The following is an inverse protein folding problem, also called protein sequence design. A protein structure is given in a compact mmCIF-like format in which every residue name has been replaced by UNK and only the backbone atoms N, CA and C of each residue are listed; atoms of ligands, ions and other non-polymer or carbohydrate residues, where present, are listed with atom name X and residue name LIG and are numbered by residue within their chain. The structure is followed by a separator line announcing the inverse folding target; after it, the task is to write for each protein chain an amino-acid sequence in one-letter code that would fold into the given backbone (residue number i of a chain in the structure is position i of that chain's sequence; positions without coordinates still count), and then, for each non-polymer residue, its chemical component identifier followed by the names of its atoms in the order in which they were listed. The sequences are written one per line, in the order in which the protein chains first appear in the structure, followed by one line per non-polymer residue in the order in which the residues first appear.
data_IF_906199056894
#
_entry.id   IF_906199056894
#
_cell.length_a   1.000
_cell.length_b   1.000
_cell.length_c   1.000
_cell.angle_alpha   90.00
_cell.angle_beta   90.00
_cell.angle_gamma   90.00
#
_symmetry.space_group_name_H-M   'P 1'
#
loop_
_entity.id
_entity.type
_entity.pdbx_description
1 polymer ?
#
# COMPACT_ATOMS: atom_id res chain seq x y z
N UNK A 1 -9.31 2.85 8.19
CA UNK A 1 -7.83 2.74 7.82
C UNK A 1 -7.61 4.15 6.81
N UNK A 2 -8.21 3.89 5.39
CA UNK A 2 -7.45 5.09 4.55
C UNK A 2 -7.06 6.66 4.96
N UNK A 3 -8.35 7.08 5.37
CA UNK A 3 -8.18 8.44 5.95
C UNK A 3 -6.81 8.71 6.86
N UNK A 4 -6.58 7.81 8.09
CA UNK A 4 -5.71 7.57 8.85
C UNK A 4 -4.62 7.24 8.10
N UNK A 5 -4.33 6.67 7.51
CA UNK A 5 -3.02 6.72 6.55
C UNK A 5 -2.46 7.79 5.67
N UNK A 6 -3.76 8.56 5.53
CA UNK A 6 -3.72 9.82 4.48
C UNK A 6 -3.41 11.03 5.72
N UNK A 7 -3.80 11.15 6.72
CA UNK A 7 -2.77 11.94 7.62
C UNK A 7 -2.10 11.79 8.14
N UNK A 8 -1.32 10.43 8.80
CA UNK A 8 -0.09 10.19 8.94
C UNK A 8 0.92 9.92 7.82
N UNK A 9 0.56 10.10 6.51
CA UNK A 9 1.48 10.24 5.32
C UNK A 9 1.68 11.93 5.35
N UNK A 10 1.18 12.90 5.32
CA UNK A 10 1.41 14.20 5.69
C UNK A 10 1.72 14.27 7.16
N UNK A 11 2.00 13.57 8.08
CA UNK A 11 2.87 14.31 9.12
C UNK A 11 2.64 15.46 9.74
N UNK A 12 3.51 16.72 10.40
CA UNK A 12 3.07 17.48 10.41
C UNK A 12 2.33 18.95 9.55
N UNK A 13 2.93 18.59 8.24
CA UNK A 13 2.10 19.13 7.18
C UNK A 13 0.11 19.01 7.43
N UNK A 14 -0.12 17.89 7.85
CA UNK A 14 -1.26 17.66 7.77
C UNK A 14 -2.30 19.09 8.32
N UNK A 15 -1.23 19.63 9.77
CA UNK A 15 -2.18 20.81 10.77
C UNK A 15 -2.33 21.81 9.60
N UNK A 16 -1.09 22.24 9.41
CA UNK A 16 -0.77 23.19 8.01
C UNK A 16 -1.68 22.83 7.24
N UNK A 17 -2.71 22.58 6.10
CA UNK A 17 -3.48 22.04 5.60
C UNK A 17 -4.83 23.14 5.91
N UNK A 18 -5.23 23.96 5.03
CA UNK A 18 -6.94 24.48 5.30
C UNK A 18 -7.66 23.44 5.32
N UNK A 19 -8.90 23.76 5.98
CA UNK A 19 -9.75 22.34 6.36
C UNK A 19 -10.47 22.03 4.70
N UNK A 20 -10.69 22.50 3.80
CA UNK A 20 -10.63 22.28 1.98
C UNK A 20 -9.95 21.72 1.68
N UNK A 21 -8.33 22.09 1.66
CA UNK A 21 -7.36 21.04 1.73
C UNK A 21 -7.46 19.92 2.24
N UNK A 22 -7.99 19.65 3.64
CA UNK A 22 -7.58 18.57 4.47
C UNK A 22 -8.65 17.51 3.97
N UNK A 23 -9.93 17.88 3.21
CA UNK A 23 -11.49 17.89 3.07
C UNK A 23 -11.04 16.91 1.86
N UNK A 24 -10.35 17.31 1.03
CA UNK A 24 -9.82 17.27 -0.52
C UNK A 24 -9.11 15.80 -0.43
N UNK A 25 -8.08 15.74 0.37
CA UNK A 25 -7.11 15.03 0.41
C UNK A 25 -7.60 13.42 0.70
N UNK A 26 -9.01 13.86 1.80
CA UNK A 26 -9.38 12.48 2.19
C UNK A 26 -10.53 11.76 1.10
N UNK A 27 -10.99 12.94 0.42
CA UNK A 27 -11.79 12.21 -0.72
C UNK A 27 -10.84 12.10 -1.54
N UNK A 28 -9.54 12.08 -1.96
CA UNK A 28 -8.89 12.23 -3.58
C UNK A 28 -7.52 11.47 -3.03
N UNK A 29 -7.77 10.02 -2.53
CA UNK A 29 -6.46 9.50 -2.19
C UNK A 29 -5.16 10.25 -1.83
N UNK A 30 -5.17 11.45 -0.99
CA UNK A 30 -4.47 11.92 -0.56
C UNK A 30 -3.67 13.40 -1.30
N UNK A 31 -4.29 13.94 -2.69
CA UNK A 31 -4.00 14.68 -3.35
C UNK A 31 -4.52 15.91 -2.76
N UNK A 32 -3.75 16.87 -3.36
CA UNK A 32 -4.23 17.96 -3.11
C UNK A 32 -3.42 19.39 -4.18
N UNK A 33 -4.13 20.27 -4.17
CA UNK A 33 -4.11 21.27 -5.51
C UNK A 33 -3.27 22.42 -4.52
N UNK A 34 -2.12 22.55 -5.45
CA UNK A 34 -1.28 23.74 -5.15
C UNK A 34 -0.38 24.62 -5.61
N UNK A 35 -0.08 25.44 -5.93
CA UNK A 35 0.57 26.77 -6.43
C UNK A 35 2.05 26.10 -6.55
N UNK A 36 2.88 26.51 -8.01
CA UNK A 36 3.86 26.27 -7.41
C UNK A 36 5.17 26.50 -7.09
N UNK A 37 4.75 27.72 -5.89
CA UNK A 37 5.01 28.57 -4.77
C UNK A 37 5.18 27.90 -3.65
N UNK A 38 4.39 26.57 -3.54
CA UNK A 38 4.22 25.82 -2.05
C UNK A 38 4.44 24.81 -2.09
N UNK A 39 5.66 24.49 -2.66
CA UNK A 39 5.98 22.78 -2.77
C UNK A 39 7.32 22.45 -2.39
N UNK A 40 7.18 21.93 -1.32
CA UNK A 40 8.67 20.91 -1.34
C UNK A 40 8.86 19.48 -2.17
N UNK A 41 9.92 19.62 -3.31
CA UNK A 41 10.22 18.76 -4.04
C UNK A 41 10.37 17.20 -3.61
N UNK A 42 10.85 17.24 -2.41
CA UNK A 42 11.43 15.50 -2.16
C UNK A 42 10.81 14.68 -1.30
N UNK A 43 9.59 15.24 -0.23
CA UNK A 43 8.54 14.89 -0.21
C UNK A 43 7.51 13.95 -0.68
N UNK A 44 6.77 14.77 -2.12
CA UNK A 44 5.57 14.68 -2.51
C UNK A 44 6.06 14.18 -4.01
N UNK A 45 4.99 13.37 -4.39
CA UNK A 45 4.51 13.04 -5.63
C UNK A 45 4.30 14.74 -6.65
N UNK A 46 4.22 14.73 -8.04
CA UNK A 46 3.43 15.66 -8.31
C UNK A 46 3.15 15.25 -9.46
N UNK A 47 1.44 15.45 -9.91
CA UNK A 47 0.73 15.77 -11.31
C UNK A 47 0.64 17.22 -11.50
N UNK A 48 1.17 17.65 -13.09
CA UNK A 48 0.86 18.61 -13.72
C UNK A 48 -0.28 18.76 -14.33
N UNK A 49 -1.05 19.62 -13.43
CA UNK A 49 -2.58 20.35 -14.20
C UNK A 49 -2.65 21.06 -15.23
N UNK A 50 -1.83 22.32 -15.02
CA UNK A 50 -1.47 23.30 -16.31
C UNK A 50 -0.29 24.21 -15.51
N UNK A 51 -0.40 24.98 -16.23
CA UNK A 51 0.79 26.33 -15.95
C UNK A 51 1.15 26.59 -14.55
N UNK A 52 -0.25 26.35 -14.13
CA UNK A 52 -0.12 27.96 -12.33
C UNK A 52 -0.98 26.96 -11.24
N UNK A 53 -1.54 25.49 -11.42
CA UNK A 53 -1.38 24.33 -10.61
C UNK A 53 -1.21 23.58 -10.95
N UNK A 54 -0.93 22.15 -9.71
CA UNK A 54 -0.09 21.22 -9.83
C UNK A 54 -1.03 20.58 -8.19
N UNK A 55 -1.42 19.65 -8.70
CA UNK A 55 -1.63 18.60 -7.99
C UNK A 55 -0.41 17.28 -7.34
N UNK A 56 -0.70 17.51 -5.83
CA UNK A 56 0.84 16.65 -5.17
C UNK A 56 0.05 16.28 -3.86
N UNK A 57 0.58 14.63 -3.18
CA UNK A 57 0.35 14.13 -2.29
C UNK A 57 1.57 13.34 -2.09
N UNK A 58 1.85 12.69 -0.91
CA UNK A 58 3.04 12.75 -0.15
C UNK A 58 3.49 10.97 -0.92
N UNK A 59 4.65 10.91 -0.78
CA UNK A 59 5.25 9.51 -2.08
C UNK A 59 5.17 8.45 -1.21
N UNK A 60 4.73 8.63 -0.10
CA UNK A 60 4.42 7.44 0.67
C UNK A 60 3.16 7.18 0.11
N UNK A 61 1.88 7.78 0.08
CA UNK A 61 0.72 7.41 -0.59
C UNK A 61 0.73 6.60 -1.75
N UNK A 62 1.59 6.56 -2.34
CA UNK A 62 1.57 5.60 -3.64
C UNK A 62 0.79 4.31 -3.36
N UNK A 63 0.23 3.88 -4.41
CA UNK A 63 -0.57 2.92 -4.36
C UNK A 63 -2.11 2.22 -3.32
N UNK A 64 -1.99 3.72 -2.36
CA UNK A 64 -3.00 3.50 -1.46
C UNK A 64 -4.53 3.28 -2.27
N UNK A 65 -4.61 3.54 -3.16
CA UNK A 65 -6.09 3.13 -4.04
C UNK A 65 -6.40 1.19 -3.87
N UNK A 66 -4.81 0.46 -4.22
CA UNK A 66 -5.18 -0.36 -3.97
C UNK A 66 -4.06 -0.95 -3.20
N UNK A 67 -4.12 -0.37 -1.64
CA UNK A 67 -3.42 -0.65 -0.17
C UNK A 67 -2.07 -1.38 -0.95
N UNK A 68 -1.00 -0.71 -1.35
CA UNK A 68 -0.32 -0.93 -1.96
C UNK A 68 0.28 -2.35 -2.42
N UNK A 69 -0.95 -2.86 -2.91
CA UNK A 69 -0.39 -4.54 -3.56
C UNK A 69 -1.02 -5.40 -2.37
N UNK A 70 -1.32 -5.19 -1.42
CA UNK A 70 -1.72 -6.35 -0.48
C UNK A 70 -3.30 -6.61 -0.46
N UNK A 71 -3.50 -7.55 -0.48
CA UNK A 71 -5.10 -7.90 -0.86
C UNK A 71 -5.47 -8.37 1.24
N UNK A 72 -6.24 -8.01 1.68
CA UNK A 72 -6.56 -8.24 2.60
C UNK A 72 -7.63 -9.60 2.73
N UNK A 73 -7.15 -10.52 3.72
CA UNK A 73 -7.84 -11.59 3.89
C UNK A 73 -9.19 -11.60 4.91
N UNK A 74 -10.55 -11.53 4.42
CA UNK A 74 -11.63 -11.62 5.41
C UNK A 74 -12.73 -12.96 5.55
N UNK A 75 -12.45 -13.03 4.32
CA UNK A 75 -12.71 -14.78 4.16
C UNK A 75 -12.13 -15.84 3.14
N UNK A 76 -12.47 -17.07 3.62
CA UNK A 76 -11.66 -18.17 2.40
C UNK A 76 -11.34 -17.30 1.04
N UNK A 77 -12.68 -16.76 0.35
CA UNK A 77 -12.77 -16.00 -1.05
C UNK A 77 -11.39 -15.56 -0.99
N UNK A 78 -11.31 -14.46 -0.69
CA UNK A 78 -10.16 -13.95 -0.43
C UNK A 78 -8.44 -14.79 -0.35
N UNK A 79 -8.84 -15.84 -0.20
CA UNK A 79 -7.37 -16.52 -0.27
C UNK A 79 -6.97 -16.40 -1.69
N UNK A 80 -5.19 -16.95 -1.73
CA UNK A 80 -4.83 -16.66 -3.05
C UNK A 80 -5.33 -18.40 -3.53
N UNK A 81 -5.41 -18.03 -5.44
CA UNK A 81 -5.66 -19.15 -5.55
C UNK A 81 -4.76 -20.30 -6.03
N UNK A 82 -3.18 -19.79 -6.23
CA UNK A 82 -2.06 -20.39 -6.67
C UNK A 82 -0.98 -21.03 -5.57
N UNK A 83 -0.87 -21.89 -6.02
CA UNK A 83 0.32 -22.92 -4.79
C UNK A 83 1.63 -21.74 -4.77
N UNK A 84 1.96 -20.93 -4.63
CA UNK A 84 3.26 -20.23 -4.33
C UNK A 84 3.65 -19.11 -3.21
N UNK A 85 4.49 -18.39 -3.17
CA UNK A 85 5.36 -17.79 -2.15
C UNK A 85 4.87 -16.41 -2.49
N UNK A 86 4.46 -15.49 -1.16
CA UNK A 86 3.77 -14.51 -0.88
C UNK A 86 4.49 -13.74 -0.11
N UNK A 87 4.54 -12.15 -0.05
CA UNK A 87 4.51 -11.47 1.19
C UNK A 87 3.34 -11.44 2.10
N UNK A 88 3.63 -11.94 3.38
CA UNK A 88 2.63 -12.21 3.91
C UNK A 88 2.74 -11.26 5.57
N UNK A 89 1.32 -10.54 5.83
CA UNK A 89 1.46 -9.93 7.01
C UNK A 89 0.37 -10.79 8.01
N UNK A 90 1.12 -11.25 8.96
CA UNK A 90 0.85 -12.26 10.01
C UNK A 90 -0.55 -11.57 10.72
N UNK A 91 -1.11 -12.48 11.64
CA UNK A 91 -2.02 -11.93 12.69
C UNK A 91 -1.14 -10.61 13.70
N UNK A 92 0.00 -11.44 14.29
CA UNK A 92 0.86 -10.59 15.26
C UNK A 92 1.44 -9.26 14.44
N UNK A 93 1.16 -9.23 13.47
CA UNK A 93 1.78 -7.88 12.77
C UNK A 93 3.28 -8.18 12.03
N UNK A 94 3.63 -9.45 12.32
CA UNK A 94 5.21 -9.50 11.61
C UNK A 94 4.69 -9.93 10.15
N UNK A 95 5.64 -9.49 8.85
CA UNK A 95 5.99 -9.98 7.83
C UNK A 95 6.80 -10.53 7.44
N UNK A 96 6.47 -11.62 6.50
CA UNK A 96 7.40 -13.12 6.30
C UNK A 96 6.95 -13.07 4.90
N UNK A 97 7.88 -13.90 4.20
CA UNK A 97 7.41 -14.82 3.15
C UNK A 97 6.90 -15.69 3.84
N UNK A 98 5.78 -16.81 2.85
CA UNK A 98 4.99 -17.47 3.34
C UNK A 98 4.34 -18.25 1.98
N UNK A 99 4.29 -19.62 2.16
CA UNK A 99 3.83 -20.61 0.51
C UNK A 99 2.48 -20.15 0.98
N UNK A 100 1.61 -20.36 0.18
CA UNK A 100 -0.09 -20.65 0.44
C UNK A 100 0.14 -22.12 -0.31
N UNK A 101 -0.88 -23.03 0.04
CA UNK A 101 -1.52 -24.13 -0.29
C UNK A 101 -2.84 -23.98 -0.73
N UNK A 102 -3.58 -24.39 -1.74
CA UNK A 102 -5.10 -24.14 -2.58
C UNK A 102 -5.69 -25.50 -1.65
N UNK A 103 -5.08 -26.45 -1.60
CA UNK A 103 -5.51 -27.19 -1.81
C UNK A 103 -5.98 -27.56 -0.14
N UNK A 104 -5.45 -26.97 0.90
CA UNK A 104 -5.43 -27.55 2.52
C UNK A 104 -5.56 -26.17 3.33
N UNK A 105 -5.82 -24.60 2.25
CA UNK A 105 -5.58 -23.53 2.75
C UNK A 105 -5.28 -23.12 3.59
N UNK A 106 -3.52 -23.25 3.94
CA UNK A 106 -2.90 -23.22 4.75
C UNK A 106 -1.45 -22.27 4.52
N UNK A 107 -1.01 -21.83 5.32
CA UNK A 107 0.17 -21.07 4.72
C UNK A 107 1.00 -21.76 5.76
N UNK A 108 2.54 -22.09 5.63
CA UNK A 108 3.56 -22.58 5.77
C UNK A 108 4.86 -21.78 5.17
N UNK A 109 6.08 -21.83 6.37
CA UNK A 109 7.30 -21.71 5.66
C UNK A 109 8.04 -22.68 5.26
N UNK A 110 8.64 -22.12 4.36
CA UNK A 110 9.94 -23.36 3.69
C UNK A 110 11.08 -23.70 4.87
N UNK A 111 10.77 -23.12 6.24
CA UNK A 111 12.27 -23.74 6.89
C UNK A 111 11.22 -24.48 7.71
N UNK A 112 9.61 -24.80 7.66
CA UNK A 112 9.61 -25.29 8.88
C UNK A 112 7.85 -25.39 8.61
N UNK A 113 7.84 -26.62 8.10
CA UNK A 113 6.38 -27.37 7.24
C UNK A 113 5.02 -27.66 7.86
N UNK A 114 5.76 -27.80 9.56
CA UNK A 114 4.53 -28.09 10.47
C UNK A 114 4.06 -27.06 11.17
N UNK A 115 4.12 -25.72 10.82
CA UNK A 115 3.93 -24.55 12.05
C UNK A 115 2.96 -23.65 10.23
N UNK A 116 1.40 -23.64 10.71
CA UNK A 116 0.31 -23.44 10.00
C UNK A 116 0.68 -21.67 11.08
N UNK A 117 0.15 -20.64 10.17
CA UNK A 117 0.94 -19.24 10.15
C UNK A 117 -1.14 -18.71 9.49
N UNK A 118 -1.32 -17.59 11.03
CA UNK A 118 -2.48 -17.00 10.76
C UNK A 118 -2.20 -15.70 9.95
N UNK A 119 -2.83 -15.27 8.64
CA UNK A 119 -2.47 -14.54 7.90
C UNK A 119 -3.59 -13.69 7.81
N UNK A 120 -3.15 -12.18 7.56
CA UNK A 120 -4.06 -11.65 7.55
C UNK A 120 -4.13 -10.43 6.29
N UNK A 121 -3.15 -10.66 5.80
CA UNK A 121 -3.31 -9.64 4.10
C UNK A 121 -1.92 -10.40 3.11
N UNK A 122 -1.82 -10.71 2.45
CA UNK A 122 -0.75 -11.14 1.29
C UNK A 122 -0.36 -9.89 0.16
N UNK A 123 0.26 -10.51 -0.31
CA UNK A 123 0.95 -9.68 -1.78
C UNK A 123 1.53 -10.48 -2.21
N UNK A 124 1.16 -10.73 -4.03
CA UNK A 124 2.96 -11.64 -5.00
C UNK A 124 3.88 -11.05 -4.65
N UNK A 125 4.12 -12.12 -5.14
CA UNK A 125 5.69 -11.70 -5.35
C UNK A 125 6.33 -11.79 -6.39
N UNK A 126 6.53 -10.51 -7.40
CA UNK A 126 6.81 -10.58 -8.95
C UNK A 126 8.17 -11.60 -9.13
N UNK A 127 8.18 -12.48 -9.95
CA UNK A 127 9.16 -12.76 -10.60
C UNK A 127 10.19 -11.89 -11.52
N UNK A 128 11.44 -11.63 -11.22
CA UNK A 128 11.58 -10.78 -12.53
C UNK A 128 12.10 -11.24 -13.96
N UNK A 129 11.86 -10.55 -14.36
CA UNK A 129 11.91 -10.69 -15.67
C UNK A 129 13.42 -11.21 -16.10
N UNK A 130 13.63 -12.15 -17.13
CA UNK A 130 14.66 -12.66 -17.62
C UNK A 130 15.37 -11.96 -18.00
N UNK A 131 16.73 -11.81 -18.13
CA UNK A 131 18.03 -10.45 -18.71
C UNK A 131 17.60 -10.31 -19.98
N UNK A 132 17.83 -9.28 -20.57
CA UNK A 132 17.90 -8.59 -22.07
C UNK A 132 19.28 -9.16 -22.15
N UNK A 133 19.77 -10.16 -23.02
CA UNK A 133 21.32 -10.38 -23.66
C UNK A 133 20.89 -9.63 -24.69
#
# INVERSE_FOLDING_TARGET
MKQQAIKAAYGEFWAGLSNEKQKYALENEGWIKVAPSQYQMDMFSRLKINKNTHSVRPKSLSGIRYNRGWARIESEEDLPKEYKNYWCRTYNGDTKILRFDPEFKEWYCECNTGLSFTVTHYQPIETPKPPIF
#
